data_IF_511040387800
#
_entry.id   IF_511040387800
#
_cell.length_a   1.000
_cell.length_b   1.000
_cell.length_c   1.000
_cell.angle_alpha   90.00
_cell.angle_beta   90.00
_cell.angle_gamma   90.00
#
_symmetry.space_group_name_H-M   'P 1'
#
loop_
_entity.id
_entity.type
_entity.pdbx_description
1 polymer ?
#
# COMPACT_ATOMS: atom_id res chain seq x y z
N UNK A 1 18.76 -8.73 -0.22
CA UNK A 1 17.83 -8.39 1.10
C UNK A 1 17.13 -6.55 0.78
N UNK A 2 17.94 -5.89 0.65
CA UNK A 2 17.63 -4.63 0.90
C UNK A 2 16.18 -4.15 -0.08
N UNK A 3 16.60 -4.73 -0.97
CA UNK A 3 15.43 -4.89 -2.38
C UNK A 3 14.02 -5.34 -1.69
N UNK A 4 14.23 -7.10 -1.07
CA UNK A 4 12.68 -7.09 -1.03
C UNK A 4 12.26 -7.11 0.29
N UNK A 5 13.06 -6.06 1.14
CA UNK A 5 12.56 -5.60 2.50
C UNK A 5 11.98 -4.37 2.20
N UNK A 6 12.59 -3.74 1.05
CA UNK A 6 11.81 -2.04 0.91
C UNK A 6 10.80 -2.61 0.26
N UNK A 7 10.32 -3.35 -0.61
CA UNK A 7 9.36 -3.91 -1.33
C UNK A 7 8.10 -4.00 -0.36
N UNK A 8 8.26 -4.79 0.76
CA UNK A 8 7.17 -5.29 1.57
C UNK A 8 7.55 -4.71 2.34
N UNK A 9 7.85 -3.26 3.11
CA UNK A 9 7.81 -2.20 3.83
C UNK A 9 7.16 -0.97 3.46
N UNK A 10 7.19 -0.37 2.32
CA UNK A 10 6.68 0.09 1.33
C UNK A 10 5.09 -0.12 0.95
N UNK A 11 4.74 -1.52 0.72
CA UNK A 11 3.60 -2.18 0.71
C UNK A 11 3.09 -2.12 1.97
N UNK A 12 3.49 -2.27 3.11
CA UNK A 12 3.12 -1.98 4.88
C UNK A 12 3.15 -0.86 5.20
N UNK A 13 3.71 0.11 4.49
CA UNK A 13 3.69 1.55 4.93
C UNK A 13 2.37 2.17 3.92
N UNK A 14 2.26 1.57 3.23
CA UNK A 14 1.02 2.28 2.26
C UNK A 14 -0.30 1.66 2.95
N UNK A 15 -0.23 0.29 3.16
CA UNK A 15 -1.52 -0.56 4.07
C UNK A 15 -1.99 0.15 5.04
N UNK A 16 -1.47 0.35 6.11
CA UNK A 16 -0.97 1.09 6.99
C UNK A 16 -1.89 2.33 6.89
N UNK A 17 -1.22 3.91 5.97
CA UNK A 17 -1.99 4.75 5.66
C UNK A 17 -3.09 4.42 5.42
N UNK A 18 -3.27 3.93 4.29
CA UNK A 18 -4.83 3.65 3.86
C UNK A 18 -5.97 3.21 4.91
N UNK A 19 -5.46 2.22 5.71
CA UNK A 19 -6.29 1.78 6.39
C UNK A 19 -6.95 2.67 7.70
N UNK A 20 -5.34 3.79 8.22
CA UNK A 20 -5.74 5.20 8.45
C UNK A 20 -6.61 6.00 8.02
N UNK A 21 -6.51 6.04 7.17
CA UNK A 21 -7.10 6.85 6.37
C UNK A 21 -8.81 7.05 5.60
N UNK A 22 -8.74 5.53 6.11
CA UNK A 22 -10.02 4.83 5.52
C UNK A 22 -10.74 5.00 6.71
N UNK A 23 -9.90 4.47 7.71
CA UNK A 23 -10.82 4.70 8.98
C UNK A 23 -11.16 6.89 9.47
N UNK A 24 -10.53 7.44 9.48
CA UNK A 24 -10.29 8.61 9.83
C UNK A 24 -11.26 9.86 8.85
N UNK A 25 -11.32 9.06 6.92
CA UNK A 25 -11.95 9.54 6.30
C UNK A 25 -13.66 9.43 6.02
N UNK A 26 -13.98 8.29 7.09
CA UNK A 26 -15.52 8.15 6.41
C UNK A 26 -15.83 8.80 7.90
N UNK A 27 -17.00 9.34 7.99
CA UNK A 27 -17.47 10.05 9.30
C UNK A 27 -18.79 9.45 8.72
N UNK A 28 -19.55 9.18 8.42
CA UNK A 28 -20.72 8.22 8.28
C UNK A 28 -20.87 7.27 9.41
N UNK A 29 -22.33 7.18 10.08
CA UNK A 29 -23.01 6.55 10.92
C UNK A 29 -23.06 4.73 10.68
N UNK A 30 -23.31 4.84 9.38
CA UNK A 30 -23.89 3.43 8.53
C UNK A 30 -23.28 3.36 7.32
N UNK A 31 -22.75 2.50 6.70
CA UNK A 31 -22.46 2.17 5.25
C UNK A 31 -22.99 0.57 5.00
N UNK A 32 -24.05 0.91 3.95
CA UNK A 32 -24.77 -0.04 3.39
C UNK A 32 -24.13 -0.39 2.03
N UNK A 33 -24.25 -1.86 2.00
CA UNK A 33 -23.53 -2.60 0.95
C UNK A 33 -24.15 -3.13 0.21
N UNK A 34 -24.24 -4.04 -0.72
CA UNK A 34 -24.83 -4.83 -1.66
C UNK A 34 -23.99 -5.80 -2.74
N UNK A 35 -23.97 -7.00 -2.52
CA UNK A 35 -22.94 -7.48 -3.63
C UNK A 35 -23.47 -7.32 -5.08
N UNK A 36 -25.09 -7.47 -5.44
CA UNK A 36 -24.97 -6.94 -6.68
C UNK A 36 -25.02 -5.78 -6.72
N UNK A 37 -24.49 -4.81 -5.89
CA UNK A 37 -24.92 -2.82 -6.25
C UNK A 37 -25.75 -2.14 -5.84
N UNK A 38 -25.72 -1.17 -5.45
CA UNK A 38 -26.79 -0.82 -5.44
C UNK A 38 -27.77 0.18 -6.19
N UNK A 39 -29.14 0.29 -6.47
CA UNK A 39 -29.27 0.88 -7.20
C UNK A 39 -28.79 2.48 -6.80
N UNK A 40 -29.23 3.51 -8.41
CA UNK A 40 -28.66 4.79 -8.56
C UNK A 40 -29.62 5.71 -7.72
N UNK A 41 -31.09 4.87 -7.72
CA UNK A 41 -32.04 5.89 -6.35
C UNK A 41 -31.93 5.73 -4.88
N UNK A 42 -31.04 4.62 -4.52
CA UNK A 42 -30.70 4.27 -3.05
C UNK A 42 -29.96 5.52 -2.56
N UNK A 43 -29.26 6.32 -2.79
CA UNK A 43 -28.87 7.74 -1.62
C UNK A 43 -29.92 8.61 -1.87
N UNK A 44 -30.98 8.52 -2.58
CA UNK A 44 -32.43 9.88 -2.52
C UNK A 44 -33.68 9.01 -1.70
N UNK A 45 -33.43 7.47 -1.50
CA UNK A 45 -34.68 6.53 -1.01
C UNK A 45 -33.88 7.00 0.61
N UNK A 46 -32.65 7.05 0.87
CA UNK A 46 -31.85 6.65 2.01
C UNK A 46 -31.93 7.88 3.04
N UNK A 47 -31.80 9.25 2.14
CA UNK A 47 -32.17 10.57 2.26
C UNK A 47 -33.70 10.89 2.59
N UNK A 48 -34.48 10.26 2.67
CA UNK A 48 -36.08 10.44 2.58
C UNK A 48 -36.40 9.85 3.84
N UNK A 49 -35.48 9.05 4.60
CA UNK A 49 -35.70 8.11 5.71
C UNK A 49 -35.91 8.82 7.41
N UNK A 50 -36.30 8.66 8.24
CA UNK A 50 -36.73 9.41 9.25
C UNK A 50 -35.11 9.66 9.94
N UNK A 51 -34.52 10.45 10.44
CA UNK A 51 -33.65 10.97 11.04
C UNK A 51 -32.19 11.02 10.12
N UNK A 52 -32.23 10.61 8.76
CA UNK A 52 -31.18 10.61 7.97
C UNK A 52 -30.67 12.19 7.72
N UNK A 53 -29.51 12.60 8.21
CA UNK A 53 -28.35 13.90 8.21
C UNK A 53 -28.21 13.82 6.70
N UNK A 54 -27.88 13.03 6.11
CA UNK A 54 -27.32 12.96 4.27
C UNK A 54 -26.98 11.36 4.50
N UNK A 55 -27.18 11.79 2.45
CA UNK A 55 -27.00 10.05 2.30
C UNK A 55 -26.57 10.25 1.02
N UNK A 56 -25.05 9.09 0.76
CA UNK A 56 -24.41 9.98 -0.55
C UNK A 56 -23.93 8.17 -1.26
N UNK A 57 -24.37 8.16 -2.21
CA UNK A 57 -24.26 6.40 -3.36
C UNK A 57 -22.39 6.61 -3.55
N UNK A 58 -21.76 5.77 -3.60
CA UNK A 58 -20.35 6.21 -4.11
C UNK A 58 -20.14 4.68 -5.22
N UNK A 59 -19.80 5.32 -6.36
CA UNK A 59 -19.84 4.18 -7.44
C UNK A 59 -18.17 4.26 -7.55
N UNK A 60 -17.74 3.03 -7.00
CA UNK A 60 -15.99 3.30 -7.16
C UNK A 60 -15.74 2.41 -8.71
N UNK A 61 -14.58 3.02 -9.34
CA UNK A 61 -14.01 2.23 -10.33
C UNK A 61 -12.91 3.01 -10.82
N UNK A 62 -12.16 3.30 -11.17
CA UNK A 62 -10.66 3.59 -11.61
C UNK A 62 -10.73 4.33 -13.22
N UNK A 63 -9.66 5.40 -13.51
CA UNK A 63 -9.82 6.26 -14.36
C UNK A 63 -8.20 6.07 -15.02
N UNK A 64 -7.53 6.65 -16.20
CA UNK A 64 -6.61 6.69 -16.34
C UNK A 64 -6.17 8.02 -16.09
N UNK A 65 -4.58 8.65 -15.59
CA UNK A 65 -4.45 10.21 -16.02
C UNK A 65 -2.96 10.14 -16.39
N UNK A 66 -2.48 10.42 -17.40
CA UNK A 66 -1.20 10.92 -17.86
C UNK A 66 -0.37 11.87 -16.23
N UNK A 67 0.39 11.07 -16.26
CA UNK A 67 1.41 11.16 -14.90
C UNK A 67 2.96 11.35 -15.57
N UNK A 68 3.64 12.56 -15.48
CA UNK A 68 4.94 12.75 -15.87
C UNK A 68 4.83 13.75 -17.24
N UNK A 69 6.40 14.18 -17.78
CA UNK A 69 6.02 15.31 -18.35
C UNK A 69 6.99 14.55 -19.89
N UNK A 70 6.08 15.26 -21.13
CA UNK A 70 6.89 15.05 -22.32
C UNK A 70 7.09 13.81 -22.78
N UNK A 71 8.04 13.07 -23.17
CA UNK A 71 8.25 11.63 -23.83
C UNK A 71 8.67 10.34 -22.48
N UNK A 72 8.41 11.19 -20.88
CA UNK A 72 8.29 10.58 -19.71
C UNK A 72 7.08 9.88 -19.19
N UNK A 73 5.85 10.38 -20.22
CA UNK A 73 4.58 10.65 -19.93
C UNK A 73 3.96 9.29 -19.92
N UNK A 74 3.76 8.56 -18.91
CA UNK A 74 2.70 7.30 -18.65
C UNK A 74 1.31 7.52 -18.34
N UNK A 75 0.47 6.46 -18.86
CA UNK A 75 -1.08 6.48 -17.96
C UNK A 75 -0.80 5.55 -17.37
N UNK A 76 -1.43 5.97 -15.54
CA UNK A 76 -1.77 5.71 -14.43
C UNK A 76 -2.76 5.24 -14.19
N UNK A 77 -3.30 4.41 -13.59
CA UNK A 77 -4.73 3.93 -12.96
C UNK A 77 -4.90 4.72 -11.94
N UNK A 78 -5.76 5.78 -11.69
CA UNK A 78 -6.17 6.13 -10.38
C UNK A 78 -7.74 5.41 -10.00
N UNK A 79 -7.92 5.47 -8.96
CA UNK A 79 -8.71 4.88 -7.99
C UNK A 79 -10.18 5.93 -8.00
N UNK A 80 -10.72 6.03 -8.75
CA UNK A 80 -11.93 6.85 -8.71
C UNK A 80 -13.47 6.80 -8.04
N UNK A 81 -14.16 7.51 -7.55
CA UNK A 81 -15.19 7.50 -6.44
C UNK A 81 -16.38 8.42 -7.79
N UNK A 82 -17.41 7.93 -8.25
CA UNK A 82 -18.71 9.03 -8.37
C UNK A 82 -19.48 9.09 -7.24
N UNK A 83 -19.56 10.11 -6.88
CA UNK A 83 -20.45 11.23 -5.86
C UNK A 83 -22.10 11.07 -6.28
N UNK A 84 -23.02 10.46 -5.87
CA UNK A 84 -24.29 10.67 -6.00
C UNK A 84 -24.87 12.04 -4.68
N UNK A 85 -25.26 12.70 -5.16
CA UNK A 85 -25.89 14.34 -4.60
C UNK A 85 -24.79 15.35 -4.55
N UNK A 86 -24.97 16.12 -3.48
CA UNK A 86 -23.78 17.08 -3.78
C UNK A 86 -22.26 17.34 -2.70
N UNK A 87 -21.39 18.16 -3.23
CA UNK A 87 -19.78 18.19 -2.40
C UNK A 87 -19.91 18.02 -0.77
N UNK A 88 -20.86 19.00 -0.57
CA UNK A 88 -21.36 19.70 0.49
C UNK A 88 -21.95 18.42 1.50
N UNK A 89 -22.90 17.38 0.98
CA UNK A 89 -23.23 16.03 1.46
C UNK A 89 -22.53 15.12 1.82
N UNK A 90 -21.16 14.96 0.85
CA UNK A 90 -20.23 14.11 0.84
C UNK A 90 -19.50 14.55 2.19
N UNK A 91 -19.14 15.97 2.57
CA UNK A 91 -18.43 16.50 3.45
C UNK A 91 -19.00 15.97 4.76
N UNK A 92 -20.30 15.79 4.68
CA UNK A 92 -20.91 15.44 6.20
C UNK A 92 -20.91 13.73 6.25
N UNK A 93 -20.68 13.11 5.27
CA UNK A 93 -20.52 11.54 5.61
C UNK A 93 -18.67 10.98 4.94
N UNK A 94 -18.12 12.13 5.23
CA UNK A 94 -16.81 11.78 4.67
C UNK A 94 -15.75 12.41 4.63
N UNK A 95 -14.86 12.55 5.63
CA UNK A 95 -13.36 13.96 5.41
C UNK A 95 -12.40 13.55 4.60
N UNK A 96 -12.12 13.85 3.55
CA UNK A 96 -11.03 14.09 2.33
C UNK A 96 -10.01 14.79 3.25
N UNK A 97 -10.07 15.55 4.20
CA UNK A 97 -9.35 16.00 4.44
C UNK A 97 -8.66 17.35 3.30
N UNK A 98 -9.74 18.17 3.20
CA UNK A 98 -9.34 19.19 2.25
C UNK A 98 -8.31 20.27 2.52
N UNK A 99 -7.40 20.29 1.23
CA UNK A 99 -6.51 20.94 1.54
C UNK A 99 -6.39 22.54 0.67
N UNK A 100 -7.15 22.40 -0.24
CA UNK A 100 -7.22 23.42 -1.40
C UNK A 100 -8.90 23.83 -1.85
N UNK A 101 -9.06 24.82 -2.24
CA UNK A 101 -10.53 24.85 -2.79
C UNK A 101 -11.40 24.65 -2.19
N UNK A 102 -12.39 23.81 -2.63
CA UNK A 102 -13.62 23.12 -1.77
C UNK A 102 -14.95 22.33 -2.29
N UNK A 103 -14.85 21.41 -2.01
CA UNK A 103 -15.80 20.16 -2.06
C UNK A 103 -17.28 20.78 -2.96
N UNK A 104 -17.77 21.69 -1.97
CA UNK A 104 -18.96 22.41 -2.20
C UNK A 104 -19.03 22.65 -3.89
N UNK A 105 -17.92 22.89 -4.71
CA UNK A 105 -17.93 23.39 -6.33
C UNK A 105 -17.95 21.95 -7.46
N UNK A 106 -17.50 20.40 -6.43
CA UNK A 106 -18.00 19.75 -7.18
C UNK A 106 -19.00 19.49 -7.70
N UNK A 107 -19.56 19.01 -9.22
CA UNK A 107 -20.27 18.67 -10.42
C UNK A 107 -19.70 18.27 -11.56
N UNK A 108 -20.79 18.15 -12.47
CA UNK A 108 -20.58 18.24 -13.98
C UNK A 108 -19.54 18.78 -14.62
N UNK A 109 -18.30 17.95 -15.28
CA UNK A 109 -17.13 18.88 -15.94
C UNK A 109 -16.19 19.27 -14.53
N UNK A 110 -16.30 18.71 -13.36
CA UNK A 110 -15.14 19.07 -12.46
C UNK A 110 -15.46 18.18 -11.66
N UNK A 111 -13.97 18.38 -11.22
CA UNK A 111 -13.08 17.24 -10.01
C UNK A 111 -12.15 17.54 -8.99
N UNK A 112 -12.49 16.76 -7.79
CA UNK A 112 -11.34 16.70 -6.30
C UNK A 112 -10.56 14.97 -6.75
N UNK A 113 -9.05 15.93 -6.64
CA UNK A 113 -8.34 14.87 -6.85
C UNK A 113 -7.37 15.15 -4.91
N UNK A 114 -6.62 13.92 -4.80
CA UNK A 114 -5.62 14.13 -4.10
C UNK A 114 -4.32 14.63 -4.28
N UNK A 115 -3.77 14.98 -3.38
CA UNK A 115 -2.35 15.96 -3.53
C UNK A 115 -1.43 14.64 -4.03
N UNK A 116 -1.30 13.51 -3.82
CA UNK A 116 -0.62 12.65 -4.31
C UNK A 116 -0.49 12.60 -5.91
N UNK A 117 -1.86 13.00 -6.33
CA UNK A 117 -2.00 12.71 -8.37
C UNK A 117 -1.61 13.93 -8.38
N UNK A 118 -1.60 15.43 -7.69
CA UNK A 118 -1.63 16.38 -8.08
C UNK A 118 -0.03 16.67 -8.40
N UNK A 119 0.68 16.32 -7.40
CA UNK A 119 1.77 16.33 -7.21
C UNK A 119 2.72 16.00 -9.00
N UNK A 120 1.91 14.59 -8.75
CA UNK A 120 2.57 13.57 -9.95
C UNK A 120 1.88 13.90 -11.24
N UNK A 121 1.05 15.17 -11.19
CA UNK A 121 0.60 15.44 -12.69
C UNK A 121 0.83 17.16 -12.99
N UNK A 122 1.58 17.36 -12.12
CA UNK A 122 1.92 18.94 -12.03
C UNK A 122 0.59 20.03 -12.35
N UNK A 123 -0.37 19.64 -11.43
CA UNK A 123 -1.57 20.19 -11.44
C UNK A 123 -1.88 20.87 -10.02
N UNK A 124 -2.86 21.79 -10.02
CA UNK A 124 -3.62 22.38 -8.78
C UNK A 124 -4.98 22.70 -9.32
N UNK A 125 -5.60 23.78 -7.95
CA UNK A 125 -6.60 24.09 -8.27
C UNK A 125 -6.92 25.28 -9.03
N UNK A 126 -8.02 24.90 -10.22
CA UNK A 126 -8.44 25.93 -11.18
C UNK A 126 -7.73 25.32 -12.43
N UNK A 127 -6.25 24.25 -12.45
CA UNK A 127 -6.33 23.57 -13.70
C UNK A 127 -7.41 22.74 -14.34
N UNK A 128 -6.64 22.45 -15.53
CA UNK A 128 -7.93 20.92 -16.04
C UNK A 128 -7.11 19.77 -15.87
N UNK A 129 -7.50 18.55 -15.52
CA UNK A 129 -7.26 17.14 -15.64
C UNK A 129 -7.12 16.40 -16.59
N UNK A 130 -6.74 16.13 -17.32
CA UNK A 130 -6.76 15.03 -18.65
C UNK A 130 -6.52 13.76 -17.72
N UNK A 131 -7.95 12.87 -18.28
CA UNK A 131 -8.20 11.68 -17.29
C UNK A 131 -8.87 10.77 -19.43
N UNK A 132 -8.89 9.84 -18.59
CA UNK A 132 -9.44 8.64 -19.64
C UNK A 132 -10.58 8.07 -18.81
N UNK A 133 -11.80 7.72 -19.44
CA UNK A 133 -12.90 7.27 -18.40
C UNK A 133 -12.92 5.79 -18.29
N UNK A 134 -13.41 4.87 -17.70
CA UNK A 134 -13.11 3.48 -17.70
C UNK A 134 -13.27 2.80 -18.86
N UNK A 135 -14.23 3.51 -19.89
CA UNK A 135 -14.62 3.08 -21.30
C UNK A 135 -13.25 3.78 -22.44
N UNK A 136 -12.18 4.40 -21.98
CA UNK A 136 -11.55 5.07 -22.70
C UNK A 136 -11.84 6.56 -23.25
N UNK A 137 -12.86 7.06 -23.27
CA UNK A 137 -13.02 8.19 -23.46
C UNK A 137 -12.28 9.14 -22.30
N UNK A 138 -11.85 10.17 -23.74
CA UNK A 138 -11.12 11.49 -23.02
C UNK A 138 -11.57 12.50 -22.43
N UNK A 139 -11.74 12.90 -21.53
CA UNK A 139 -12.30 14.01 -20.56
C UNK A 139 -11.54 15.08 -19.92
N UNK A 140 -11.30 16.55 -19.99
CA UNK A 140 -10.30 17.50 -19.19
C UNK A 140 -11.55 17.95 -17.55
N UNK A 141 -11.86 17.53 -16.73
CA UNK A 141 -12.73 18.37 -15.82
C UNK A 141 -11.67 19.39 -15.13
N UNK A 142 -12.00 20.14 -14.85
CA UNK A 142 -11.73 21.50 -13.66
C UNK A 142 -11.40 21.17 -12.31
N UNK A 143 -9.84 21.18 -12.09
CA UNK A 143 -9.61 20.66 -10.81
C UNK A 143 -10.43 21.97 -9.46
N UNK A 144 -11.52 21.45 -8.75
CA UNK A 144 -12.40 22.21 -7.60
C UNK A 144 -11.38 22.13 -6.23
N UNK A 145 -10.69 21.02 -6.19
CA UNK A 145 -10.30 20.47 -4.71
C UNK A 145 -8.95 19.65 -4.92
N UNK A 146 -8.37 20.27 -3.78
CA UNK A 146 -6.89 18.87 -3.15
C UNK A 146 -7.53 18.65 -2.23
N UNK A 147 -7.07 17.38 -2.50
CA UNK A 147 -7.34 16.89 -0.43
C UNK A 147 -6.14 15.86 -0.28
N UNK A 148 -6.11 15.53 1.21
CA UNK A 148 -5.33 14.69 1.51
C UNK A 148 -5.23 13.30 2.01
N UNK A 149 -6.23 12.78 1.85
CA UNK A 149 -6.65 11.49 2.08
C UNK A 149 -7.52 10.47 1.03
N UNK A 150 -6.87 10.30 0.08
CA UNK A 150 -6.72 9.64 -1.29
C UNK A 150 -6.37 8.32 -1.12
N UNK A 151 -5.54 8.05 -0.23
CA UNK A 151 -4.98 6.32 -0.69
C UNK A 151 -5.64 5.23 0.20
N UNK A 152 -6.41 5.67 0.97
CA UNK A 152 -7.90 4.71 1.87
C UNK A 152 -8.99 5.00 0.96
N UNK A 153 -9.64 6.07 0.34
CA UNK A 153 -10.60 6.48 -0.05
C UNK A 153 -10.75 6.52 -1.22
N UNK A 154 -10.59 7.73 -2.21
CA UNK A 154 -10.02 7.65 -3.94
C UNK A 154 -9.69 8.61 -4.28
N UNK A 155 -8.54 8.45 -5.77
CA UNK A 155 -7.71 9.33 -5.33
C UNK A 155 -7.99 10.60 -6.50
N UNK A 156 -9.16 9.74 -7.20
CA UNK A 156 -10.35 11.17 -8.16
C UNK A 156 -11.42 11.01 -7.35
N UNK A 157 -12.34 11.97 -6.93
CA UNK A 157 -13.35 12.40 -6.81
C UNK A 157 -14.52 13.23 -7.96
N UNK A 158 -14.97 12.51 -8.50
CA UNK A 158 -16.42 12.95 -9.70
C UNK A 158 -17.58 13.12 -9.21
N UNK A 159 -17.93 14.04 -9.80
CA UNK A 159 -19.45 13.88 -9.47
C UNK A 159 -20.28 12.42 -10.31
N UNK A 160 -21.04 11.39 -10.12
CA UNK A 160 -21.72 10.32 -10.58
C UNK A 160 -22.46 10.38 -11.95
N UNK A 161 -22.73 11.24 -12.55
CA UNK A 161 -23.09 11.86 -13.78
C UNK A 161 -22.17 11.83 -15.29
N UNK A 162 -20.65 12.74 -14.60
CA UNK A 162 -19.77 12.33 -15.21
C UNK A 162 -18.98 11.53 -15.50
N UNK A 163 -19.54 10.08 -14.75
CA UNK A 163 -19.26 8.75 -14.71
C UNK A 163 -20.20 7.70 -15.82
N UNK A 164 -21.68 8.17 -15.96
CA UNK A 164 -23.06 7.74 -16.30
C UNK A 164 -22.25 7.53 -17.87
N UNK A 165 -23.03 5.83 -18.29
CA UNK A 165 -22.35 5.40 -19.52
C UNK A 165 -21.52 4.95 -19.65
N UNK A 166 -20.49 5.72 -19.28
CA UNK A 166 -18.92 5.39 -19.19
C UNK A 166 -18.18 4.34 -18.43
N UNK A 167 -19.19 3.59 -17.22
CA UNK A 167 -19.31 2.46 -16.32
C UNK A 167 -19.46 1.25 -16.76
N UNK A 168 -19.02 0.13 -16.63
CA UNK A 168 -19.88 -1.45 -17.28
C UNK A 168 -20.89 -1.69 -16.24
N UNK A 169 -21.30 -1.01 -14.89
CA UNK A 169 -22.01 -1.37 -13.50
C UNK A 169 -22.35 0.10 -13.21
N UNK A 170 -23.65 0.22 -13.73
CA UNK A 170 -24.24 2.09 -13.36
C UNK A 170 -24.68 1.40 -11.74
N UNK A 171 -24.74 0.57 -11.04
CA UNK A 171 -24.58 0.48 -9.70
C UNK A 171 -23.55 1.24 -8.72
N UNK A 172 -24.40 1.88 -7.15
CA UNK A 172 -23.33 2.00 -6.55
C UNK A 172 -22.42 0.78 -6.24
N UNK A 173 -21.56 1.08 -5.32
CA UNK A 173 -21.31 0.25 -4.90
C UNK A 173 -20.69 0.47 -2.93
N UNK A 174 -21.12 1.37 -2.42
CA UNK A 174 -21.68 1.60 -1.40
C UNK A 174 -22.34 2.79 -1.28
N UNK A 175 -22.94 3.09 0.02
CA UNK A 175 -23.96 4.32 0.48
C UNK A 175 -23.71 4.64 1.74
N UNK A 176 -23.00 5.32 2.05
CA UNK A 176 -22.55 6.66 3.20
C UNK A 176 -23.96 6.89 3.77
N UNK A 177 -24.33 6.58 4.82
CA UNK A 177 -25.57 7.41 5.55
C UNK A 177 -25.14 8.03 6.90
N UNK A 178 -25.46 9.24 7.33
CA UNK A 178 -25.46 9.87 8.57
C UNK A 178 -26.47 9.87 8.88
N UNK A 179 -26.49 9.32 10.64
CA UNK A 179 -27.84 9.69 10.96
C UNK A 179 -29.03 8.26 10.56
N UNK A 180 -29.97 8.40 11.32
CA UNK A 180 -31.14 7.27 10.87
C UNK A 180 -31.09 6.34 11.67
N UNK A 181 -31.50 5.21 11.46
CA UNK A 181 -31.60 3.53 11.76
C UNK A 181 -31.13 2.74 11.09
N UNK A 182 -30.26 1.69 11.37
CA UNK A 182 -29.62 0.86 10.80
C UNK A 182 -31.20 -0.24 10.50
N UNK A 183 -31.99 -0.58 11.13
CA UNK A 183 -33.12 -1.11 11.13
C UNK A 183 -33.89 -0.64 9.22
N UNK A 184 -33.97 0.58 9.41
CA UNK A 184 -34.60 1.13 8.12
C UNK A 184 -33.53 1.18 7.07
N UNK A 185 -32.51 0.95 7.35
CA UNK A 185 -31.60 1.30 6.45
C UNK A 185 -31.43 -0.16 5.40
N UNK A 186 -31.42 -1.23 6.39
CA UNK A 186 -31.23 -2.52 6.17
C UNK A 186 -32.65 -3.26 4.93
N UNK A 187 -33.63 -2.28 4.64
CA UNK A 187 -33.93 -2.40 3.39
C UNK A 187 -33.43 -2.49 2.13
N UNK A 188 -32.37 -1.45 1.93
CA UNK A 188 -31.54 -1.10 1.02
C UNK A 188 -30.50 -2.25 0.42
N UNK A 189 -29.99 -2.75 1.64
CA UNK A 189 -28.42 -3.48 1.41
C UNK A 189 -28.47 -4.07 2.78
N UNK A 190 -27.58 -4.82 3.41
CA UNK A 190 -26.53 -4.41 4.15
C UNK A 190 -25.60 -3.94 5.01
N UNK A 191 -26.23 -3.78 6.19
CA UNK A 191 -25.73 -2.29 6.76
C UNK A 191 -24.63 -3.10 7.71
N UNK A 192 -23.29 -2.13 7.92
CA UNK A 192 -22.34 -2.26 8.50
C UNK A 192 -22.07 -1.03 9.15
N UNK A 193 -21.42 -0.96 10.80
CA UNK A 193 -20.80 0.08 10.95
C UNK A 193 -19.55 0.54 10.42
N UNK A 194 -19.27 1.55 10.64
CA UNK A 194 -18.12 2.40 9.85
C UNK A 194 -17.05 1.52 10.17
N UNK A 195 -16.62 0.89 11.28
CA UNK A 195 -15.55 0.02 11.98
C UNK A 195 -15.71 -1.28 11.41
N UNK A 196 -16.88 -2.06 11.25
CA UNK A 196 -16.92 -3.08 10.67
C UNK A 196 -16.38 -3.36 9.31
N UNK A 197 -16.78 -2.10 8.40
CA UNK A 197 -16.48 -1.81 7.01
C UNK A 197 -15.10 -1.96 6.47
N UNK A 198 -14.56 -0.54 7.46
CA UNK A 198 -13.30 -0.72 7.56
C UNK A 198 -12.14 -2.20 7.83
N UNK A 199 -12.76 -3.13 8.63
CA UNK A 199 -12.08 -3.98 8.71
C UNK A 199 -12.39 -5.35 7.80
N UNK A 200 -13.74 -5.15 6.55
CA UNK A 200 -13.54 -5.92 6.01
C UNK A 200 -12.92 -5.31 4.78
N UNK A 201 -12.85 -4.16 4.85
CA UNK A 201 -12.11 -4.01 3.69
C UNK A 201 -10.39 -3.81 3.36
N UNK A 202 -10.51 -3.66 4.66
CA UNK A 202 -8.61 -4.15 5.62
C UNK A 202 -7.99 -5.73 5.43
N UNK A 203 -9.40 -6.65 5.18
CA UNK A 203 -9.04 -8.12 5.26
C UNK A 203 -9.25 -8.52 3.27
N UNK A 204 -9.49 -7.96 2.90
CA UNK A 204 -9.48 -8.08 1.76
C UNK A 204 -8.33 -7.37 0.45
N UNK A 205 -7.99 -6.18 1.26
CA UNK A 205 -6.42 -5.72 1.34
C UNK A 205 -5.74 -6.41 1.44
N UNK A 206 -5.71 -7.31 2.65
CA UNK A 206 -4.38 -8.28 3.20
C UNK A 206 -4.32 -9.05 2.31
N UNK A 207 -5.61 -9.92 1.76
CA UNK A 207 -5.77 -11.20 0.67
C UNK A 207 -4.76 -10.75 -0.70
N UNK A 208 -5.36 -9.40 -1.28
CA UNK A 208 -4.47 -9.42 -2.35
C UNK A 208 -2.89 -8.95 -2.23
N UNK A 209 -2.42 -8.76 -0.84
CA UNK A 209 -1.19 -8.59 -0.45
C UNK A 209 -0.39 -9.90 -0.27
N UNK A 210 -1.03 -11.05 -0.69
CA UNK A 210 -0.80 -11.84 -0.66
C UNK A 210 0.92 -12.10 -1.76
N UNK A 211 0.18 -12.04 -3.03
CA UNK A 211 1.30 -11.71 -4.02
C UNK A 211 2.43 -10.71 -3.88
N UNK A 212 2.34 -10.06 -3.26
CA UNK A 212 3.30 -8.66 -2.99
C UNK A 212 4.45 -9.86 -2.20
N UNK A 213 3.86 -10.40 -1.07
CA UNK A 213 4.74 -11.41 -0.04
C UNK A 213 5.46 -12.53 -0.42
N UNK A 214 4.51 -13.34 -1.64
CA UNK A 214 5.39 -13.96 -2.82
C UNK A 214 6.58 -13.48 -3.17
N UNK A 215 5.80 -12.54 -4.59
CA UNK A 215 7.14 -12.09 -5.23
C UNK A 215 8.45 -11.65 -4.33
N UNK A 216 8.09 -10.85 -3.05
CA UNK A 216 9.20 -10.52 -2.19
C UNK A 216 10.08 -11.97 -1.65
N UNK A 217 9.38 -12.88 -1.57
CA UNK A 217 9.88 -14.62 -1.25
C UNK A 217 10.65 -15.07 -2.07
N UNK A 218 10.36 -14.66 -3.13
CA UNK A 218 11.31 -15.44 -4.28
C UNK A 218 12.17 -14.89 -4.92
N UNK A 219 12.24 -13.44 -4.57
CA UNK A 219 13.41 -12.33 -5.18
C UNK A 219 13.99 -12.95 -3.78
N UNK A 220 13.54 -12.56 -2.42
CA UNK A 220 14.25 -12.71 -1.22
C UNK A 220 15.13 -14.60 -1.20
N UNK A 221 14.50 -15.56 -1.67
CA UNK A 221 14.98 -16.80 -1.72
C UNK A 221 15.80 -16.61 -2.85
N UNK A 222 16.05 -16.28 -3.89
CA UNK A 222 17.10 -16.19 -4.44
C UNK A 222 18.60 -15.75 -4.27
N UNK A 223 18.14 -14.16 -3.63
CA UNK A 223 19.31 -14.05 -2.61
C UNK A 223 19.86 -14.65 -1.85
N UNK A 224 19.48 -15.24 -0.99
CA UNK A 224 19.72 -15.99 0.05
C UNK A 224 20.16 -17.18 -0.36
N UNK A 225 19.70 -17.51 -1.67
CA UNK A 225 21.09 -19.05 -2.26
C UNK A 225 22.03 -18.52 -2.36
N UNK A 226 21.98 -17.65 -3.48
CA UNK A 226 23.63 -16.36 -4.25
C UNK A 226 24.33 -16.29 -3.05
N UNK A 227 23.91 -15.29 -1.76
CA UNK A 227 24.30 -15.78 -0.53
C UNK A 227 25.21 -16.77 0.01
N UNK A 228 24.45 -18.05 -0.36
CA UNK A 228 25.02 -19.00 0.54
C UNK A 228 25.68 -19.50 0.13
N UNK A 229 25.79 -19.69 -1.48
CA UNK A 229 26.78 -20.59 -2.47
C UNK A 229 27.88 -19.42 -2.02
N UNK A 230 27.78 -18.03 -2.13
CA UNK A 230 29.06 -17.19 -2.18
C UNK A 230 29.88 -17.79 -0.51
N UNK A 231 29.57 -17.74 0.37
CA UNK A 231 29.29 -18.12 2.15
C UNK A 231 30.75 -19.53 1.72
N UNK A 232 29.49 -20.60 1.22
CA UNK A 232 30.50 -21.70 1.31
C UNK A 232 31.52 -21.90 0.12
N UNK A 233 31.24 -21.40 -0.76
CA UNK A 233 32.66 -21.00 -1.55
C UNK A 233 33.44 -20.60 -0.76
N UNK A 234 33.37 -19.38 -0.33
CA UNK A 234 34.87 -18.58 0.51
C UNK A 234 35.14 -19.64 1.63
N UNK A 235 34.18 -20.45 2.45
CA UNK A 235 34.93 -21.20 3.40
C UNK A 235 35.50 -22.59 2.78
N UNK A 236 34.97 -23.07 1.57
CA UNK A 236 35.69 -24.01 0.97
C UNK A 236 37.57 -23.83 0.18
N UNK A 237 37.46 -22.58 -0.08
CA UNK A 237 39.12 -22.22 -0.66
C UNK A 237 39.90 -21.78 0.29
N UNK A 238 39.03 -21.21 1.71
CA UNK A 238 40.22 -21.46 3.10
C UNK A 238 40.10 -22.66 3.52
N UNK A 239 39.86 -24.08 3.16
CA UNK A 239 40.04 -25.35 3.83
C UNK A 239 41.53 -25.43 4.15
N UNK A 240 42.65 -25.29 3.41
CA UNK A 240 43.99 -25.50 3.48
C UNK A 240 44.60 -24.74 4.81
N UNK A 241 44.05 -23.10 4.80
CA UNK A 241 44.71 -22.04 5.94
C UNK A 241 43.60 -23.14 7.47
N UNK A 242 42.37 -23.29 7.01
CA UNK A 242 41.61 -23.65 8.34
C UNK A 242 42.60 -25.27 8.55
N UNK A 243 43.26 -26.15 8.04
CA UNK A 243 43.96 -27.33 7.83
C UNK A 243 45.13 -26.60 8.53
N UNK A 244 46.24 -25.87 8.58
CA UNK A 244 47.20 -25.17 8.84
C UNK A 244 47.12 -24.71 10.71
N UNK A 245 46.08 -24.45 10.85
CA UNK A 245 45.42 -23.63 11.97
C UNK A 245 45.54 -24.60 13.33
N UNK A 246 44.82 -25.81 12.66
CA UNK A 246 44.94 -26.91 13.57
C UNK A 246 46.52 -27.19 13.64
N UNK A 247 47.43 -27.61 12.48
CA UNK A 247 48.55 -28.10 12.76
C UNK A 247 49.71 -27.40 13.76
N UNK A 248 49.05 -26.04 14.23
CA UNK A 248 49.68 -25.59 15.03
C UNK A 248 49.03 -25.32 16.76
N UNK A 249 47.88 -26.69 17.10
CA UNK A 249 47.56 -26.71 17.40
C UNK A 249 45.82 -26.16 18.35
N UNK A 250 45.13 -25.57 17.22
CA UNK A 250 43.69 -24.90 17.83
C UNK A 250 42.86 -25.84 17.19
N UNK A 251 41.99 -25.72 18.64
CA UNK A 251 40.97 -26.62 19.09
C UNK A 251 39.78 -26.46 17.60
N UNK A 252 38.94 -27.45 17.49
CA UNK A 252 38.07 -27.50 16.42
C UNK A 252 37.06 -26.06 16.84
N UNK A 253 36.66 -26.59 18.41
CA UNK A 253 35.65 -25.02 18.91
C UNK A 253 36.18 -23.30 18.67
N UNK A 254 37.82 -23.32 18.82
CA UNK A 254 37.90 -21.92 18.68
C UNK A 254 37.77 -21.69 17.15
N UNK A 255 38.55 -22.28 16.16
CA UNK A 255 37.91 -22.36 14.67
C UNK A 255 36.80 -22.34 14.18
N UNK A 256 35.79 -22.50 14.95
CA UNK A 256 34.48 -22.55 14.68
C UNK A 256 34.02 -21.16 15.31
N UNK A 257 34.56 -21.06 16.33
CA UNK A 257 34.40 -19.81 16.82
C UNK A 257 34.59 -18.78 16.89
N UNK A 258 35.92 -18.29 15.80
CA UNK A 258 36.59 -17.60 14.77
C UNK A 258 35.48 -17.53 13.93
N UNK A 259 35.30 -18.52 13.14
CA UNK A 259 34.26 -18.45 11.40
C UNK A 259 32.78 -18.06 11.88
N UNK A 260 32.35 -18.25 13.44
CA UNK A 260 31.10 -17.56 13.56
C UNK A 260 31.34 -16.09 13.65
N UNK A 261 32.13 -15.66 14.49
CA UNK A 261 32.46 -14.20 14.91
C UNK A 261 32.55 -13.53 13.09
N UNK A 262 33.51 -13.76 12.49
CA UNK A 262 33.66 -13.28 11.16
C UNK A 262 32.03 -13.02 10.22
N UNK A 263 31.25 -14.54 10.44
CA UNK A 263 30.07 -14.34 9.89
C UNK A 263 28.90 -13.52 10.16
N UNK A 264 29.21 -13.09 11.64
CA UNK A 264 27.95 -12.49 12.30
C UNK A 264 28.79 -11.24 12.37
N UNK A 265 29.76 -10.55 11.80
CA UNK A 265 30.35 -9.29 12.04
C UNK A 265 30.09 -8.78 10.24
N UNK A 266 30.23 -9.81 9.24
CA UNK A 266 30.03 -9.61 7.65
C UNK A 266 28.40 -9.32 7.65
N UNK A 267 27.50 -10.45 8.41
CA UNK A 267 26.07 -10.10 8.65
C UNK A 267 25.53 -8.77 8.98
N UNK A 268 26.16 -8.63 10.49
CA UNK A 268 25.95 -7.16 10.92
C UNK A 268 25.90 -6.22 10.02
N UNK A 269 27.43 -5.96 9.63
CA UNK A 269 27.51 -4.81 8.32
C UNK A 269 26.07 -5.39 7.16
N UNK A 270 26.52 -6.28 6.82
CA UNK A 270 25.27 -6.07 5.54
C UNK A 270 23.92 -6.15 6.12
N UNK A 271 23.65 -6.28 7.01
CA UNK A 271 22.19 -5.86 7.86
C UNK A 271 22.50 -4.26 7.67
N UNK A 272 22.94 -3.49 8.12
CA UNK A 272 23.32 -2.44 8.74
C UNK A 272 23.24 -1.25 7.35
N UNK A 273 24.32 -1.66 6.30
CA UNK A 273 24.43 -0.86 5.35
C UNK A 273 22.90 -1.15 4.07
N UNK A 274 22.36 -2.52 4.36
CA UNK A 274 21.19 -2.87 3.71
C UNK A 274 19.75 -1.93 4.37
N UNK A 275 20.20 -1.77 5.56
CA UNK A 275 19.27 -0.97 6.34
C UNK A 275 19.04 0.24 5.89
N UNK A 276 19.71 1.23 6.01
CA UNK A 276 20.61 2.41 5.66
C UNK A 276 20.15 2.48 4.00
N UNK A 277 20.55 1.81 3.26
CA UNK A 277 20.12 2.17 1.74
C UNK A 277 18.63 1.91 1.55
N UNK A 278 18.01 0.69 2.43
CA UNK A 278 16.38 1.03 2.10
C UNK A 278 15.51 2.47 2.93
N UNK A 279 16.74 2.85 4.10
CA UNK A 279 15.90 3.60 4.80
C UNK A 279 15.95 5.21 3.78
N UNK A 280 17.02 5.17 3.19
CA UNK A 280 17.68 6.13 2.17
C UNK A 280 16.64 6.37 0.96
N UNK A 281 16.44 5.11 0.53
CA UNK A 281 15.41 5.34 -0.78
C UNK A 281 14.14 5.49 -0.21
N UNK A 282 13.34 4.70 0.86
CA UNK A 282 12.09 4.97 1.13
C UNK A 282 11.40 5.78 1.91
N UNK A 283 12.61 6.54 2.74
CA UNK A 283 11.94 7.79 3.38
C UNK A 283 11.74 8.99 2.43
N UNK A 284 12.66 9.54 1.16
CA UNK A 284 12.22 10.50 0.49
C UNK A 284 11.24 10.13 -0.01
N UNK A 285 10.88 8.88 -0.81
CA UNK A 285 9.99 8.43 -1.64
C UNK A 285 8.25 8.54 -0.67
N UNK A 286 8.64 7.71 0.55
CA UNK A 286 7.10 8.23 1.00
C UNK A 286 6.72 9.28 1.44
N UNK A 287 7.58 9.93 2.09
CA UNK A 287 7.72 11.37 1.89
C UNK A 287 7.25 12.49 0.93
N UNK A 288 7.52 12.17 -0.99
CA UNK A 288 7.32 12.91 -1.30
C UNK A 288 6.02 12.06 -2.29
N UNK A 289 5.72 11.21 -2.19
CA UNK A 289 4.49 10.50 -2.30
C UNK A 289 3.54 10.44 -1.37
N UNK A 290 3.05 10.17 -0.10
CA UNK A 290 2.41 10.18 0.87
C UNK A 290 2.27 11.89 1.85
N UNK A 291 3.46 12.14 1.84
CA UNK A 291 3.45 13.36 2.97
C UNK A 291 3.95 12.87 4.15
N UNK A 292 3.67 11.33 4.71
CA UNK A 292 4.04 10.45 5.55
C UNK A 292 5.70 9.77 5.91
N UNK A 293 5.31 9.54 6.92
CA UNK A 293 7.28 8.93 7.13
C UNK A 293 6.54 7.19 6.88
N UNK A 294 7.75 6.25 6.57
CA UNK A 294 7.45 5.19 6.78
C UNK A 294 7.07 4.41 7.88
N UNK A 295 6.30 3.27 7.58
CA UNK A 295 5.83 2.28 8.71
C UNK A 295 6.81 1.42 8.92
N UNK A 296 7.39 0.62 9.77
CA UNK A 296 8.24 -0.59 9.82
C UNK A 296 7.72 -1.45 10.93
N UNK A 297 7.21 -2.13 10.36
CA UNK A 297 6.31 -3.02 12.05
C UNK A 297 8.45 -3.83 12.31
N UNK A 298 8.15 -3.60 13.81
CA UNK A 298 9.34 -4.17 14.38
C UNK A 298 9.64 -5.65 14.19
N UNK A 299 8.24 -6.58 14.38
CA UNK A 299 8.66 -7.98 14.23
C UNK A 299 8.63 -8.01 12.70
N UNK A 300 8.33 -7.63 11.84
CA UNK A 300 8.84 -8.01 10.10
C UNK A 300 10.23 -7.80 10.65
N UNK A 301 10.69 -6.15 10.73
CA UNK A 301 12.07 -5.99 10.78
C UNK A 301 13.16 -6.97 11.40
N UNK A 302 12.46 -7.38 12.83
CA UNK A 302 13.39 -8.40 13.35
C UNK A 302 13.38 -9.91 12.45
N UNK A 303 12.51 -10.42 11.87
CA UNK A 303 12.23 -11.81 11.20
C UNK A 303 13.70 -11.37 10.10
N UNK A 304 13.03 -10.62 9.31
CA UNK A 304 14.30 -10.45 8.31
C UNK A 304 16.11 -10.36 8.82
N UNK A 305 16.18 -9.37 9.75
CA UNK A 305 17.54 -9.77 10.61
C UNK A 305 18.06 -11.19 11.36
N UNK A 306 17.38 -11.71 11.68
CA UNK A 306 16.92 -13.29 12.54
C UNK A 306 17.24 -14.05 11.29
N UNK A 307 16.58 -13.91 10.09
CA UNK A 307 16.95 -14.75 9.15
C UNK A 307 18.09 -14.87 8.01
N UNK A 308 18.40 -13.07 8.03
CA UNK A 308 19.97 -13.11 7.67
C UNK A 308 21.00 -13.97 8.10
N UNK A 309 20.71 -13.15 9.45
CA UNK A 309 21.52 -14.29 10.61
C UNK A 309 21.95 -15.31 10.94
N UNK A 310 20.98 -16.07 10.61
CA UNK A 310 20.83 -17.42 10.66
C UNK A 310 21.31 -17.47 9.59
N UNK A 311 20.82 -17.77 8.10
CA UNK A 311 21.55 -18.27 7.21
C UNK A 311 22.69 -17.75 7.00
N UNK A 312 23.39 -16.79 7.47
CA UNK A 312 25.29 -16.58 7.71
C UNK A 312 25.41 -17.57 8.55
N UNK A 313 25.15 -17.88 9.42
CA UNK A 313 25.44 -18.81 10.73
C UNK A 313 26.02 -20.58 9.90
N UNK A 314 24.25 -20.59 9.60
CA UNK A 314 24.06 -21.73 8.81
C UNK A 314 25.32 -22.10 7.83
N UNK A 315 25.03 -21.13 6.62
CA UNK A 315 26.36 -20.93 5.43
C UNK A 315 27.79 -21.36 6.11
N UNK A 316 28.03 -20.78 6.83
CA UNK A 316 29.63 -20.96 7.47
C UNK A 316 29.79 -22.45 8.44
N UNK A 317 28.41 -22.45 8.59
CA UNK A 317 28.96 -23.79 10.22
C UNK A 317 29.20 -24.70 9.18
N UNK A 318 28.02 -25.08 8.28
CA UNK A 318 27.73 -26.38 7.71
C UNK A 318 29.10 -26.77 7.38
N UNK A 319 29.46 -26.08 5.92
CA UNK A 319 30.53 -26.68 5.40
C UNK A 319 31.70 -26.74 6.43
N UNK A 320 31.78 -25.83 7.17
CA UNK A 320 33.09 -25.77 8.06
C UNK A 320 33.26 -27.12 8.68
N UNK A 321 32.04 -27.59 9.54
CA UNK A 321 31.94 -28.84 10.64
C UNK A 321 32.02 -30.07 9.48
N UNK A 322 31.57 -30.12 7.95
CA UNK A 322 31.80 -30.81 7.09
C UNK A 322 33.37 -31.74 6.94
N UNK A 323 34.23 -30.25 7.02
CA UNK A 323 35.03 -29.90 6.49
C UNK A 323 36.62 -30.67 7.66
N UNK A 324 35.76 -30.19 8.73
CA UNK A 324 36.30 -31.04 10.19
C UNK A 324 36.08 -32.23 10.40
N UNK A 325 35.06 -32.54 9.92
CA UNK A 325 34.85 -34.07 10.72
C UNK A 325 35.91 -35.18 9.65
N UNK A 326 36.32 -34.66 7.68
CA UNK A 326 36.73 -35.66 7.13
C UNK A 326 38.56 -35.84 7.34
N UNK A 327 38.86 -35.28 8.62
CA UNK A 327 40.32 -35.20 9.25
C UNK A 327 40.45 -35.73 10.24
N UNK A 328 39.31 -36.80 10.65
CA UNK A 328 39.43 -37.90 11.99
C UNK A 328 39.40 -38.99 11.56
#
# INVERSE_FOLDING_TARGET
>A
MAFASTLVFMHTSESHIADGQLRAGITADHVVTDPAGLPVDAAERAARMPGVDAAVGLLNTQVLVPVGSGEFSSLQGAAAQGVTGTGAELAKVQDLDVREGSLDRLGEGRVAIDRTLANAADVGVGDRLPLHLPDGTKSAPEIVAVYGRGLGLATVTLDRASLAGHVSSGFDSTLLVRGGSGRSLAALGEVTDTSGFATERSLDAKLGAWSNYTMAGVLGGFAAIAAVNTLVMTVLDRRRELGTLRLVGSTRRQVLGMLRWESLLVSTVGVVLGSAIAAATLIPMMRGTTGESPYVPPLLYGSFVAAAGGLALLAVTLPARAALRRWS
#
